data_IF_568820801659
#
_entry.id   IF_568820801659
#
_cell.length_a   1.000
_cell.length_b   1.000
_cell.length_c   1.000
_cell.angle_alpha   90.00
_cell.angle_beta   90.00
_cell.angle_gamma   90.00
#
_symmetry.space_group_name_H-M   'P 1'
#
loop_
_entity.id
_entity.type
_entity.pdbx_description
1 polymer ?
#
# COMPACT_ATOMS: atom_id res chain seq x y z
N UNK A 1 9.58 -4.35 -10.42
CA UNK A 1 9.01 -3.82 -11.37
C UNK A 1 7.49 -4.94 -10.96
N UNK A 2 6.50 -4.32 -10.24
CA UNK A 2 4.48 -4.63 -10.10
C UNK A 2 4.15 -4.83 -11.28
N UNK A 3 3.47 -5.80 -11.22
CA UNK A 3 2.35 -5.99 -12.61
C UNK A 3 1.25 -6.75 -12.03
N UNK A 4 0.10 -5.79 -12.15
CA UNK A 4 -1.35 -5.75 -12.10
C UNK A 4 -2.35 -7.32 -13.11
N UNK A 5 -2.91 -7.99 -12.80
CA UNK A 5 -3.50 -9.08 -13.52
C UNK A 5 -4.98 -8.43 -13.53
N UNK A 6 -5.71 -7.87 -14.76
CA UNK A 6 -7.20 -7.79 -14.89
C UNK A 6 -7.16 -6.90 -15.72
N UNK A 7 -6.33 -5.54 -16.31
CA UNK A 7 -6.62 -4.87 -17.37
C UNK A 7 -5.49 -4.29 -18.19
N UNK A 8 -5.48 -4.29 -19.47
CA UNK A 8 -4.05 -4.13 -20.11
C UNK A 8 -2.94 -2.96 -19.44
N UNK A 9 -2.27 -2.91 -19.42
CA UNK A 9 -1.02 -1.77 -18.95
C UNK A 9 -1.37 -0.46 -18.55
N UNK A 10 -2.20 -0.89 -17.68
CA UNK A 10 -2.27 0.19 -16.54
C UNK A 10 -0.86 0.35 -15.44
N UNK A 11 0.48 0.56 -16.15
CA UNK A 11 2.02 0.52 -14.57
C UNK A 11 1.31 1.40 -13.97
N UNK A 12 1.00 1.48 -12.61
CA UNK A 12 1.04 1.92 -11.90
C UNK A 12 2.76 2.05 -10.76
N UNK A 13 3.58 3.10 -10.75
CA UNK A 13 4.44 3.48 -10.71
C UNK A 13 4.24 3.81 -8.91
N UNK A 14 4.91 3.21 -7.85
CA UNK A 14 4.77 3.61 -6.29
C UNK A 14 5.98 3.44 -5.78
N UNK A 15 6.41 4.70 -5.28
CA UNK A 15 7.98 4.53 -5.05
C UNK A 15 7.59 5.03 -3.52
N UNK A 16 7.70 4.03 -2.60
CA UNK A 16 7.84 4.23 -1.33
C UNK A 16 9.62 4.26 -0.75
N UNK A 17 9.62 5.00 0.43
CA UNK A 17 11.40 4.90 0.88
C UNK A 17 10.30 4.14 2.20
N UNK A 18 10.81 2.57 2.80
CA UNK A 18 10.48 2.33 4.17
C UNK A 18 11.75 2.21 4.90
N UNK A 19 11.22 2.80 6.39
CA UNK A 19 12.42 2.98 7.29
C UNK A 19 12.46 1.21 7.52
N UNK A 20 13.75 1.01 7.55
CA UNK A 20 14.27 -0.37 8.01
C UNK A 20 13.59 -0.77 9.78
N UNK A 21 12.85 -2.06 9.43
CA UNK A 21 12.25 -2.69 10.18
C UNK A 21 13.14 -3.07 11.36
N UNK A 22 13.13 -3.18 12.74
CA UNK A 22 14.31 -3.31 13.69
C UNK A 22 13.95 -4.88 14.08
N UNK A 23 14.91 -5.46 14.77
CA UNK A 23 14.49 -6.96 15.15
C UNK A 23 13.50 -6.80 15.87
N UNK A 24 12.20 -7.99 15.94
CA UNK A 24 10.87 -7.96 16.98
C UNK A 24 10.27 -6.78 16.71
N UNK A 25 10.25 -5.69 16.24
CA UNK A 25 8.79 -4.72 15.88
C UNK A 25 7.90 -5.37 14.96
N UNK A 26 6.76 -4.86 15.14
CA UNK A 26 5.60 -5.10 13.92
C UNK A 26 4.98 -4.33 13.36
N UNK A 27 6.09 -3.21 13.09
CA UNK A 27 5.89 -2.43 12.07
C UNK A 27 6.83 -1.38 12.13
N UNK A 28 6.68 -0.69 10.65
CA UNK A 28 7.77 0.17 10.19
C UNK A 28 6.88 1.88 9.40
N UNK A 29 7.86 2.71 9.36
CA UNK A 29 7.34 3.65 8.66
C UNK A 29 7.77 3.50 7.64
N UNK A 30 6.53 4.33 6.50
CA UNK A 30 7.14 4.64 5.00
C UNK A 30 6.76 5.99 4.56
N UNK A 31 7.28 6.59 3.54
CA UNK A 31 6.77 7.77 2.98
C UNK A 31 6.57 7.52 1.59
N UNK A 32 5.64 8.32 0.99
CA UNK A 32 6.14 8.51 -0.29
C UNK A 32 5.43 9.50 -0.98
N UNK A 33 6.11 10.09 -2.56
CA UNK A 33 5.19 11.39 -3.12
C UNK A 33 4.69 10.94 -4.43
N UNK A 34 3.59 10.97 -4.27
CA UNK A 34 2.54 11.11 -5.71
C UNK A 34 2.23 12.43 -6.19
N UNK A 35 2.03 12.49 -7.18
CA UNK A 35 2.55 13.01 -8.20
C UNK A 35 1.05 13.65 -8.14
N UNK A 36 -0.19 13.28 -7.68
CA UNK A 36 -1.86 14.28 -7.86
C UNK A 36 -2.07 14.66 -6.29
N UNK A 37 -1.26 14.06 -5.34
CA UNK A 37 -2.03 14.08 -3.36
C UNK A 37 -0.84 14.47 -3.14
N UNK A 38 0.49 14.95 -3.52
CA UNK A 38 1.57 15.21 -2.85
C UNK A 38 2.01 13.76 -2.07
N UNK A 39 3.00 14.84 -0.57
CA UNK A 39 3.43 13.70 -0.03
C UNK A 39 2.50 13.27 0.71
N UNK A 40 2.88 11.54 1.02
CA UNK A 40 2.10 11.07 1.49
C UNK A 40 3.05 10.23 3.09
N UNK A 41 2.51 9.50 4.04
CA UNK A 41 3.22 9.09 5.01
C UNK A 41 2.30 7.73 6.28
N UNK A 42 2.81 6.73 5.75
CA UNK A 42 2.09 6.08 6.78
C UNK A 42 2.98 4.64 7.68
N UNK A 43 2.78 3.88 7.41
CA UNK A 43 2.95 3.01 8.46
C UNK A 43 2.71 1.13 8.10
N UNK A 44 3.49 0.48 7.81
CA UNK A 44 3.39 -1.14 7.59
C UNK A 44 3.48 -1.71 8.60
N UNK A 45 2.06 -2.98 8.98
CA UNK A 45 2.17 -3.54 10.50
C UNK A 45 1.91 -4.89 9.72
N UNK A 46 2.85 -5.37 10.08
CA UNK A 46 2.85 -7.06 9.98
C UNK A 46 1.93 -7.85 10.95
N UNK A 47 0.49 -8.14 10.43
CA UNK A 47 -0.45 -9.17 11.39
C UNK A 47 -0.45 -10.71 10.19
N UNK A 48 0.17 -11.58 10.77
CA UNK A 48 -0.22 -12.74 10.74
C UNK A 48 0.48 -12.87 9.08
N UNK A 49 -0.61 -13.16 8.17
CA UNK A 49 -0.35 -13.33 6.91
C UNK A 49 -0.53 -12.33 6.07
N UNK A 50 -0.89 -10.84 6.69
CA UNK A 50 -0.97 -9.55 6.34
C UNK A 50 -0.01 -8.72 6.32
N UNK A 51 0.48 -7.81 5.26
CA UNK A 51 0.82 -6.80 5.93
C UNK A 51 -0.24 -5.86 5.92
N UNK A 52 -0.96 -4.89 7.02
CA UNK A 52 -1.81 -3.78 6.87
C UNK A 52 -0.84 -2.81 6.81
N UNK A 53 -1.17 -1.54 5.62
CA UNK A 53 -0.76 -0.31 5.67
C UNK A 53 -1.96 1.07 5.75
N UNK A 54 -2.03 2.07 6.72
CA UNK A 54 -2.41 3.09 6.86
C UNK A 54 -1.80 4.07 6.34
N UNK A 55 -2.13 5.46 5.97
CA UNK A 55 -1.44 6.83 5.83
C UNK A 55 -2.59 7.63 5.58
N UNK A 56 -1.63 8.60 5.45
CA UNK A 56 -2.24 10.20 5.27
C UNK A 56 -1.48 11.30 4.86
N UNK A 57 -2.19 12.32 3.96
CA UNK A 57 -1.37 13.47 3.62
C UNK A 57 -1.09 14.25 5.01
N UNK A 58 0.17 14.98 4.44
CA UNK A 58 0.23 16.06 5.74
C UNK A 58 -0.99 16.47 6.22
N UNK A 59 -1.59 17.20 5.69
CA UNK A 59 -2.95 18.00 6.07
C UNK A 59 -3.76 17.22 6.63
N UNK A 60 -4.02 15.92 6.20
CA UNK A 60 -4.93 14.65 6.64
C UNK A 60 -6.27 14.51 5.88
N UNK A 61 -6.44 15.57 5.06
CA UNK A 61 -7.46 15.51 3.94
C UNK A 61 -7.22 14.43 2.95
N UNK A 62 -6.12 13.78 2.43
CA UNK A 62 -5.64 12.29 2.11
C UNK A 62 -5.66 11.34 2.65
N UNK A 63 -6.14 9.74 2.94
CA UNK A 63 -5.89 8.99 3.97
C UNK A 63 -6.42 7.64 3.35
N UNK A 64 -5.64 6.83 3.17
CA UNK A 64 -6.01 5.53 3.01
C UNK A 64 -5.39 4.45 4.13
N UNK A 65 -6.16 2.94 3.58
CA UNK A 65 -5.56 2.07 4.09
C UNK A 65 -5.79 0.87 3.00
N UNK A 66 -4.50 -0.19 3.23
CA UNK A 66 -4.35 -1.03 2.30
C UNK A 66 -4.04 -2.61 3.27
N UNK A 67 -4.58 -3.59 2.51
CA UNK A 67 -4.33 -5.10 3.46
C UNK A 67 -3.68 -5.60 2.50
N UNK A 68 -2.61 -6.23 2.42
CA UNK A 68 -1.69 -6.93 1.48
C UNK A 68 -1.78 -8.11 2.06
N UNK A 69 -2.59 -9.35 1.62
CA UNK A 69 -1.98 -10.51 2.45
C UNK A 69 -1.64 -11.71 1.72
N UNK A 70 -1.01 -12.65 1.98
CA UNK A 70 0.00 -13.93 1.43
C UNK A 70 -0.96 -14.72 1.03
N UNK A 71 -1.12 -15.13 0.04
CA UNK A 71 -2.16 -16.34 -0.67
C UNK A 71 -1.16 -17.76 -0.47
N UNK A 72 -0.29 -17.41 -1.04
CA UNK A 72 0.68 -18.53 -1.31
C UNK A 72 2.36 -17.75 -1.12
N UNK A 73 3.46 -18.25 -1.55
CA UNK A 73 5.10 -18.08 -1.04
C UNK A 73 4.80 -16.75 -2.23
N UNK A 74 4.51 -16.73 -3.61
CA UNK A 74 4.06 -15.85 -4.76
C UNK A 74 2.75 -15.04 -4.90
N UNK A 75 1.95 -15.55 -3.88
CA UNK A 75 0.68 -14.37 -4.51
C UNK A 75 0.01 -13.90 -3.36
N UNK A 76 -0.31 -12.53 -3.21
CA UNK A 76 -0.66 -12.04 -2.98
C UNK A 76 -2.18 -11.51 -3.11
N UNK A 77 -2.70 -10.98 -2.51
CA UNK A 77 -4.29 -10.30 -2.52
C UNK A 77 -3.71 -9.12 -1.64
N UNK A 78 -4.21 -7.92 -2.62
CA UNK A 78 -4.37 -6.93 -1.93
C UNK A 78 -5.93 -6.17 -2.26
N UNK A 79 -6.29 -5.70 -1.02
CA UNK A 79 -7.51 -4.71 -1.12
C UNK A 79 -7.58 -2.93 -0.42
N UNK A 80 -8.20 -2.13 -0.57
CA UNK A 80 -7.29 -1.02 -0.31
C UNK A 80 -8.44 0.13 -0.44
N UNK A 81 -8.44 1.47 0.10
CA UNK A 81 -9.48 2.34 -0.50
C UNK A 81 -8.86 3.72 -0.28
N UNK A 82 -9.16 4.72 -0.38
CA UNK A 82 -8.61 6.20 -0.30
C UNK A 82 -9.12 6.95 -0.80
N UNK A 83 -9.61 7.85 0.82
CA UNK A 83 -10.54 8.77 1.16
C UNK A 83 -9.90 10.61 0.84
N UNK A 84 -10.62 10.92 -0.06
CA UNK A 84 -10.54 12.83 0.42
C UNK A 84 -11.78 13.21 1.47
N UNK A 85 -10.82 13.72 2.47
CA UNK A 85 -11.59 13.54 3.96
C UNK A 85 -12.48 12.09 4.41
N UNK A 86 -14.07 12.37 4.39
CA UNK A 86 -14.54 11.25 5.05
C UNK A 86 -15.76 10.33 3.42
N UNK A 87 -15.19 11.06 2.65
CA UNK A 87 -15.50 10.46 1.30
C UNK A 87 -14.52 9.68 0.49
N UNK A 88 -14.94 8.03 0.14
CA UNK A 88 -14.25 7.31 -0.92
C UNK A 88 -14.13 7.89 -1.71
N UNK A 89 -13.40 8.03 -2.41
CA UNK A 89 -12.83 8.35 -3.90
C UNK A 89 -12.00 7.18 -4.83
N UNK A 90 -11.93 6.19 -4.25
CA UNK A 90 -10.71 5.00 -4.38
C UNK A 90 -10.82 3.43 -3.85
N UNK A 91 -11.65 2.74 -4.51
CA UNK A 91 -10.89 1.16 -3.87
C UNK A 91 -10.19 0.57 -4.76
N UNK A 92 -9.40 -0.03 -4.09
CA UNK A 92 -8.77 -1.42 -5.52
C UNK A 92 -8.91 -2.60 -4.77
N UNK A 93 -9.21 -3.50 -5.81
CA UNK A 93 -8.88 -5.37 -5.16
C UNK A 93 -8.04 -5.82 -6.39
N UNK A 94 -6.88 -6.37 -5.89
CA UNK A 94 -5.72 -6.58 -6.94
C UNK A 94 -5.06 -7.82 -6.61
N UNK A 95 -4.69 -8.78 -7.34
CA UNK A 95 -3.15 -9.75 -6.94
C UNK A 95 -2.24 -9.40 -7.52
N UNK A 96 -0.98 -9.30 -6.39
CA UNK A 96 0.34 -9.65 -7.28
C UNK A 96 0.82 -10.77 -6.78
N UNK A 97 1.69 -10.76 -8.01
CA UNK A 97 3.10 -12.05 -8.02
C UNK A 97 4.44 -11.22 -7.70
N UNK A 98 5.01 -12.67 -6.93
CA UNK A 98 6.00 -12.32 -6.51
C UNK A 98 7.54 -12.89 -7.82
N UNK A 99 8.35 -12.05 -8.61
CA UNK A 99 8.92 -12.20 -8.93
C UNK A 99 10.75 -12.09 -8.70
N UNK A 100 11.29 -13.29 -8.45
CA UNK A 100 12.51 -13.64 -8.00
C UNK A 100 13.43 -13.11 -9.49
#
# INVERSE_FOLDING_TARGET
>A
MLRLRGDPTRVQHNRYEIEPLTPGARSTHWNSINPHIGALRGRFVLSGDAILSNYASPTGRYRGFESIKMESAKLYSVRGAMLDEDKVISTWALELTAHS
#
